data_IF_277066463951
#
_entry.id   IF_277066463951
#
_cell.length_a   1.000
_cell.length_b   1.000
_cell.length_c   1.000
_cell.angle_alpha   90.00
_cell.angle_beta   90.00
_cell.angle_gamma   90.00
#
_symmetry.space_group_name_H-M   'P 1'
#
loop_
_entity.id
_entity.type
_entity.pdbx_description
1 polymer ?
#
# COMPACT_ATOMS: atom_id res chain seq x y z
N UNK A 1 -13.84 15.89 -29.53
CA UNK A 1 -14.46 15.63 -27.94
C UNK A 1 -14.58 14.24 -27.82
N UNK A 2 -13.43 13.39 -27.57
CA UNK A 2 -12.90 12.17 -27.17
C UNK A 2 -11.44 11.94 -26.57
N UNK A 3 -10.60 12.79 -26.15
CA UNK A 3 -9.56 12.47 -25.07
C UNK A 3 -10.54 12.65 -23.66
N UNK A 4 -10.56 13.31 -23.18
CA UNK A 4 -11.01 13.51 -21.51
C UNK A 4 -11.86 12.58 -21.31
N UNK A 5 -13.08 12.18 -22.06
CA UNK A 5 -13.78 10.99 -22.15
C UNK A 5 -13.22 9.22 -21.66
N UNK A 6 -12.66 9.51 -22.96
CA UNK A 6 -11.34 7.72 -22.95
C UNK A 6 -10.40 8.06 -21.56
N UNK A 7 -10.04 9.41 -21.22
CA UNK A 7 -9.14 8.85 -19.80
C UNK A 7 -10.05 9.12 -18.80
N UNK A 8 -11.27 9.38 -18.82
CA UNK A 8 -11.68 9.42 -17.45
C UNK A 8 -12.73 7.73 -17.54
N UNK A 9 -12.77 7.53 -18.54
CA UNK A 9 -13.15 5.77 -18.56
C UNK A 9 -12.34 4.99 -18.14
N UNK A 10 -11.07 4.87 -19.05
CA UNK A 10 -9.81 4.53 -18.03
C UNK A 10 -9.04 5.06 -17.26
N UNK A 11 -9.41 5.97 -16.66
CA UNK A 11 -9.36 6.67 -15.32
C UNK A 11 -10.28 5.24 -13.86
N UNK A 12 -11.42 5.20 -14.47
CA UNK A 12 -12.69 4.59 -14.01
C UNK A 12 -11.92 2.97 -13.75
N UNK A 13 -11.83 2.68 -15.09
CA UNK A 13 -11.28 1.48 -14.85
C UNK A 13 -9.81 1.36 -13.82
N UNK A 14 -9.02 2.18 -14.14
CA UNK A 14 -7.85 1.77 -13.17
C UNK A 14 -8.13 2.16 -11.82
N UNK A 15 -9.05 2.96 -11.19
CA UNK A 15 -9.84 2.76 -10.19
C UNK A 15 -10.16 1.63 -9.62
N UNK A 16 -11.27 1.06 -10.25
CA UNK A 16 -11.88 -0.51 -10.33
C UNK A 16 -10.82 -1.51 -9.76
N UNK A 17 -9.76 -1.43 -11.00
CA UNK A 17 -8.43 -2.81 -10.57
C UNK A 17 -7.50 -2.41 -9.32
N UNK A 18 -7.40 -1.00 -8.98
CA UNK A 18 -6.79 -1.02 -7.91
C UNK A 18 -7.88 -0.96 -6.56
N UNK A 19 -9.02 -0.59 -7.00
CA UNK A 19 -9.81 -1.01 -5.20
C UNK A 19 -9.92 -3.09 -5.42
N UNK A 20 -9.74 -3.38 -6.52
CA UNK A 20 -9.74 -4.69 -6.57
C UNK A 20 -8.40 -5.38 -5.90
N UNK A 21 -7.34 -4.52 -6.52
CA UNK A 21 -5.87 -5.02 -6.07
C UNK A 21 -5.70 -5.11 -4.81
N UNK A 22 -6.17 -3.55 -4.03
CA UNK A 22 -6.33 -3.48 -2.88
C UNK A 22 -6.80 -4.63 -1.56
N UNK A 23 -8.29 -4.64 -2.18
CA UNK A 23 -8.98 -5.92 -1.32
C UNK A 23 -8.17 -7.13 -1.42
N UNK A 24 -7.86 -7.20 -2.48
CA UNK A 24 -7.02 -8.82 -2.93
C UNK A 24 -5.48 -8.61 -2.12
N UNK A 25 -4.60 -7.74 -2.15
CA UNK A 25 -3.69 -7.53 -1.16
C UNK A 25 -3.80 -8.01 0.16
N UNK A 26 -5.03 -7.43 0.77
CA UNK A 26 -5.54 -6.98 2.48
C UNK A 26 -5.88 -8.63 2.57
N UNK A 27 -6.44 -9.27 1.80
CA UNK A 27 -6.91 -10.46 1.71
C UNK A 27 -5.52 -11.31 2.05
N UNK A 28 -4.64 -11.16 0.94
CA UNK A 28 -3.34 -12.11 0.83
C UNK A 28 -2.60 -11.76 2.01
N UNK A 29 -2.72 -10.37 3.00
CA UNK A 29 -2.18 -10.32 4.09
C UNK A 29 -2.51 -10.79 5.33
N UNK A 30 -3.43 -10.66 5.42
CA UNK A 30 -4.45 -11.79 6.29
C UNK A 30 -4.13 -13.26 6.30
N UNK A 31 -4.20 -13.85 4.62
CA UNK A 31 -3.76 -15.72 4.63
C UNK A 31 -1.96 -15.91 5.16
N UNK A 32 -1.26 -14.66 4.47
CA UNK A 32 0.30 -14.72 4.72
C UNK A 32 0.43 -14.92 6.89
N UNK A 33 -0.38 -13.92 7.38
CA UNK A 33 -0.50 -14.09 8.68
C UNK A 33 -0.82 -15.54 9.34
N UNK A 34 -2.07 -15.90 8.61
CA UNK A 34 -2.49 -17.16 9.23
C UNK A 34 -1.94 -18.46 8.47
N UNK A 35 -1.41 -18.27 7.65
CA UNK A 35 -0.39 -18.88 7.15
C UNK A 35 0.44 -18.73 6.48
N UNK A 36 1.56 -18.60 7.13
CA UNK A 36 3.12 -17.89 7.05
C UNK A 36 3.67 -18.89 5.57
N UNK A 37 4.22 -17.37 4.82
CA UNK A 37 5.18 -18.16 3.73
C UNK A 37 4.20 -18.46 2.68
N UNK A 38 2.83 -17.93 2.31
CA UNK A 38 1.78 -18.74 1.41
C UNK A 38 2.18 -17.59 0.54
N UNK A 39 1.73 -16.36 0.53
CA UNK A 39 2.09 -14.88 -0.67
C UNK A 39 3.51 -14.38 0.00
N UNK A 40 3.63 -13.71 0.85
CA UNK A 40 4.89 -13.67 1.57
C UNK A 40 5.46 -11.78 1.43
N UNK A 41 3.50 -11.68 1.66
CA UNK A 41 3.27 -10.32 1.54
C UNK A 41 3.50 -9.49 2.71
N UNK A 42 3.59 -10.10 3.96
CA UNK A 42 3.92 -10.04 5.28
C UNK A 42 5.41 -9.58 5.22
N UNK A 43 6.35 -10.34 4.85
CA UNK A 43 8.07 -10.40 4.56
C UNK A 43 8.26 -8.92 3.67
N UNK A 44 7.68 -8.72 3.01
CA UNK A 44 7.39 -7.46 2.19
C UNK A 44 7.05 -6.28 3.28
N UNK A 45 5.85 -5.95 3.65
CA UNK A 45 5.80 -5.19 4.55
C UNK A 45 6.48 -5.23 5.75
N UNK A 46 7.26 -6.47 6.24
CA UNK A 46 7.85 -6.15 7.48
C UNK A 46 9.46 -5.74 7.07
N UNK A 47 9.99 -5.58 5.47
CA UNK A 47 11.04 -4.99 5.28
C UNK A 47 10.92 -3.64 5.11
N UNK A 48 10.07 -3.51 4.68
CA UNK A 48 9.60 -1.71 4.97
C UNK A 48 9.37 -1.07 6.28
N UNK A 49 8.60 -2.17 7.28
CA UNK A 49 8.37 -1.48 8.72
C UNK A 49 10.10 -1.31 9.16
N UNK A 50 10.51 -2.45 8.69
CA UNK A 50 12.22 -2.22 9.01
C UNK A 50 13.08 -1.19 8.72
N UNK A 51 13.04 -0.36 7.38
CA UNK A 51 13.62 0.31 6.73
C UNK A 51 13.28 1.48 7.57
N UNK A 52 12.32 1.71 8.94
CA UNK A 52 12.18 2.64 9.18
C UNK A 52 12.33 2.87 10.94
N UNK A 53 12.25 1.13 11.06
CA UNK A 53 12.78 1.30 12.32
C UNK A 53 14.24 0.88 12.88
N UNK A 54 14.86 0.85 11.73
CA UNK A 54 16.23 0.21 11.65
C UNK A 54 17.01 1.41 11.99
N UNK A 55 16.84 3.04 11.63
CA UNK A 55 17.18 3.98 12.45
C UNK A 55 16.44 4.15 13.54
N UNK A 56 16.21 3.48 14.14
CA UNK A 56 15.76 3.80 15.64
C UNK A 56 14.38 4.93 15.81
N UNK A 57 14.99 5.37 17.04
CA UNK A 57 13.64 6.69 17.24
C UNK A 57 13.40 7.88 16.29
N UNK A 58 14.58 8.11 15.40
CA UNK A 58 14.84 8.85 14.39
C UNK A 58 13.93 8.34 13.14
N UNK A 59 13.90 6.93 12.88
CA UNK A 59 13.02 6.73 11.97
C UNK A 59 11.85 6.92 11.75
N UNK A 60 11.67 6.28 13.37
CA UNK A 60 9.76 6.38 13.76
C UNK A 60 9.43 7.73 13.67
N UNK A 61 10.70 8.42 13.87
CA UNK A 61 9.71 9.95 14.06
C UNK A 61 9.72 10.42 12.29
N UNK A 62 10.34 10.38 11.64
CA UNK A 62 10.39 10.25 10.31
C UNK A 62 9.44 9.88 9.35
N UNK A 63 8.68 8.75 9.94
CA UNK A 63 7.46 7.79 9.84
C UNK A 63 6.33 8.63 10.41
N UNK A 64 6.20 9.19 11.42
CA UNK A 64 5.10 10.44 11.64
C UNK A 64 4.95 11.76 11.23
N UNK A 65 6.24 11.78 10.72
CA UNK A 65 5.95 13.47 9.98
C UNK A 65 5.50 12.59 8.58
N UNK A 66 6.33 11.82 7.62
CA UNK A 66 5.45 11.24 7.02
C UNK A 66 3.90 11.09 6.60
N UNK A 67 3.56 10.42 7.51
CA UNK A 67 1.87 10.15 7.79
C UNK A 67 1.35 11.45 8.08
N UNK A 68 1.60 12.47 9.09
CA UNK A 68 1.40 13.38 8.84
C UNK A 68 0.97 14.45 8.16
N UNK A 69 1.88 14.53 6.69
CA UNK A 69 2.42 15.09 5.45
C UNK A 69 1.15 14.61 4.88
N UNK A 70 1.24 13.03 4.47
CA UNK A 70 0.43 12.18 3.67
C UNK A 70 -1.38 12.04 3.95
N UNK A 71 -1.79 12.33 5.29
CA UNK A 71 -2.95 12.66 6.11
C UNK A 71 -4.01 13.85 5.52
N UNK A 72 -2.70 14.68 5.35
CA UNK A 72 -3.55 15.76 5.28
C UNK A 72 -3.76 16.14 3.69
N UNK A 73 -2.98 15.72 2.88
CA UNK A 73 -3.38 15.92 1.23
C UNK A 73 -4.42 14.73 1.12
#
# INVERSE_FOLDING_TARGET
MIINEVLDTVTSIAKGVIGLGLSLVTVALVVDVLFPGTTNIVASVSGLVESFTSGGLTGLIVLVIFIAIASRT
#
